data_IF_881556312908
#
_entry.id   IF_881556312908
#
_cell.length_a   1.000
_cell.length_b   1.000
_cell.length_c   1.000
_cell.angle_alpha   90.00
_cell.angle_beta   90.00
_cell.angle_gamma   90.00
#
_symmetry.space_group_name_H-M   'P 1'
#
loop_
_entity.id
_entity.type
_entity.pdbx_description
1 polymer ?
#
# COMPACT_ATOMS: atom_id res chain seq x y z
N UNK A 1 25.76 -10.21 -2.26
CA UNK A 1 24.63 -8.68 -2.01
C UNK A 1 24.22 -8.53 -1.41
N UNK A 2 24.16 -8.37 0.22
CA UNK A 2 23.23 -8.18 1.29
C UNK A 2 21.58 -7.86 1.21
N UNK A 3 21.22 -8.81 0.88
CA UNK A 3 19.42 -8.89 0.78
C UNK A 3 18.52 -8.25 1.54
N UNK A 4 19.00 -6.91 2.22
CA UNK A 4 18.42 -5.99 2.84
C UNK A 4 16.63 -5.74 2.82
N UNK A 5 16.12 -6.77 3.52
CA UNK A 5 14.81 -6.61 3.61
C UNK A 5 14.21 -5.27 3.46
N UNK A 6 13.76 -5.11 2.72
CA UNK A 6 12.76 -3.60 2.05
C UNK A 6 12.34 -2.78 3.30
N UNK A 7 12.65 -1.66 3.71
CA UNK A 7 12.15 -0.98 4.85
C UNK A 7 10.34 -1.14 4.52
N UNK A 8 9.69 -1.38 5.29
CA UNK A 8 8.26 -1.06 5.04
C UNK A 8 7.70 0.30 4.59
N UNK A 9 7.97 1.28 4.65
CA UNK A 9 7.80 2.41 4.69
C UNK A 9 7.64 2.60 2.93
N UNK A 10 9.21 2.34 2.84
CA UNK A 10 9.47 2.41 1.22
C UNK A 10 8.79 1.09 0.48
N UNK A 11 8.62 -0.11 0.82
CA UNK A 11 7.78 -1.03 0.64
C UNK A 11 6.08 -0.06 0.03
N UNK A 12 5.66 0.38 1.32
CA UNK A 12 4.06 0.87 1.59
C UNK A 12 3.93 1.74 0.50
N UNK A 13 5.11 2.59 -0.10
CA UNK A 13 5.13 3.54 -0.74
C UNK A 13 5.16 3.35 -2.04
N UNK A 14 6.01 1.98 -2.62
CA UNK A 14 5.96 1.61 -3.56
C UNK A 14 4.47 0.61 -4.24
N UNK A 15 3.69 0.09 -2.93
CA UNK A 15 2.55 -0.48 -3.61
C UNK A 15 1.77 0.02 -4.08
N UNK A 16 1.38 1.31 -3.15
CA UNK A 16 0.27 2.25 -3.22
C UNK A 16 0.83 3.07 -4.72
N UNK A 17 2.40 2.94 -5.10
CA UNK A 17 2.43 4.37 -6.05
C UNK A 17 1.89 5.70 -5.68
N UNK A 18 2.63 5.87 -4.49
CA UNK A 18 2.86 7.15 -3.91
C UNK A 18 3.88 7.44 -3.08
N UNK A 19 3.97 8.71 -2.75
CA UNK A 19 5.24 9.41 -1.86
C UNK A 19 5.80 9.28 -0.64
N UNK A 20 6.38 9.29 -0.02
CA UNK A 20 6.24 9.22 1.80
C UNK A 20 5.26 10.72 1.67
N UNK A 21 5.57 11.83 1.21
CA UNK A 21 4.71 12.86 1.50
C UNK A 21 3.31 12.83 1.28
N UNK A 22 3.18 11.74 0.53
CA UNK A 22 1.45 11.64 0.79
C UNK A 22 1.12 10.39 1.38
N UNK A 23 2.26 9.22 1.62
CA UNK A 23 2.02 8.39 2.82
C UNK A 23 1.58 9.35 3.85
N UNK A 24 2.36 10.65 4.41
CA UNK A 24 2.54 11.41 5.82
C UNK A 24 0.79 12.01 5.67
N UNK A 25 0.51 12.25 4.38
CA UNK A 25 -0.95 13.02 4.40
C UNK A 25 -2.07 11.87 4.35
N UNK A 26 -2.00 10.91 3.67
CA UNK A 26 -3.10 9.67 3.86
C UNK A 26 -2.98 8.92 5.63
N UNK A 27 -1.83 9.25 5.83
CA UNK A 27 -1.53 8.27 7.22
C UNK A 27 -2.28 9.26 8.34
N UNK A 28 -2.03 10.73 8.21
CA UNK A 28 -2.42 11.79 9.45
C UNK A 28 -0.31 11.78 10.41
N UNK A 29 0.16 10.80 9.67
CA UNK A 29 1.55 11.19 10.65
C UNK A 29 2.56 11.99 10.10
N UNK A 30 3.26 12.10 11.00
CA UNK A 30 3.94 13.84 10.52
C UNK A 30 5.25 13.63 9.01
N UNK A 31 5.37 13.98 8.17
CA UNK A 31 6.52 13.77 7.52
C UNK A 31 8.05 13.12 7.72
N UNK A 32 8.29 13.85 8.81
CA UNK A 32 9.61 13.67 9.55
C UNK A 32 9.63 12.62 9.93
N UNK A 33 8.43 11.94 10.53
CA UNK A 33 8.45 10.92 11.27
C UNK A 33 8.43 9.78 10.32
N UNK A 34 7.75 9.70 8.83
CA UNK A 34 7.84 8.89 7.63
C UNK A 34 9.32 8.91 7.14
N UNK A 35 9.72 9.91 7.24
CA UNK A 35 11.29 9.63 6.73
C UNK A 35 12.52 8.76 7.87
N UNK A 36 12.50 9.56 9.37
CA UNK A 36 12.64 8.98 10.35
C UNK A 36 12.73 7.15 9.54
N UNK A 37 11.31 6.74 9.87
CA UNK A 37 11.19 5.49 9.68
C UNK A 37 11.81 4.81 8.20
N UNK A 38 11.89 5.23 7.33
CA UNK A 38 12.46 5.15 6.18
C UNK A 38 14.09 4.61 5.96
N UNK A 39 14.37 5.67 7.00
CA UNK A 39 15.96 5.84 6.98
C UNK A 39 16.23 4.61 8.05
N UNK A 40 15.96 4.56 9.20
CA UNK A 40 15.98 3.84 10.40
C UNK A 40 15.82 2.76 10.36
N UNK A 41 14.25 2.32 9.81
CA UNK A 41 13.70 1.04 10.34
C UNK A 41 13.03 1.19 11.70
N UNK A 42 13.03 2.04 12.01
CA UNK A 42 12.31 1.65 13.62
C UNK A 42 10.97 2.51 13.97
N UNK A 43 10.07 1.30 13.63
CA UNK A 43 8.52 1.79 13.47
C UNK A 43 8.03 0.97 15.00
N UNK A 44 7.05 2.10 15.68
CA UNK A 44 6.19 1.21 16.41
C UNK A 44 5.29 0.32 15.75
N UNK A 45 5.52 -0.93 16.96
CA UNK A 45 4.65 -1.95 16.69
C UNK A 45 3.04 -1.73 15.76
N UNK A 46 2.21 -0.54 16.96
CA UNK A 46 0.88 -0.52 15.77
C UNK A 46 1.19 0.52 14.71
N UNK A 47 2.41 0.86 14.44
CA UNK A 47 2.42 1.94 13.20
C UNK A 47 2.94 0.68 12.24
N UNK A 48 3.57 -0.41 11.95
CA UNK A 48 3.70 -1.58 11.23
C UNK A 48 2.33 -2.20 10.93
N UNK A 49 1.47 -2.47 12.01
CA UNK A 49 0.40 -3.39 11.93
C UNK A 49 -0.49 -2.19 10.93
N UNK A 50 -0.55 -0.97 10.96
CA UNK A 50 -1.78 0.37 10.61
C UNK A 50 -0.76 0.22 9.11
N UNK A 51 0.32 0.28 8.80
CA UNK A 51 0.85 0.18 7.23
C UNK A 51 0.55 -1.25 6.66
N UNK A 52 0.66 -2.20 7.23
CA UNK A 52 0.35 -3.69 6.92
C UNK A 52 -1.30 -3.92 6.89
N UNK A 53 -2.04 -3.27 7.19
CA UNK A 53 -3.31 -3.21 7.25
C UNK A 53 -3.99 -2.55 5.74
N UNK A 54 -3.21 -1.19 5.59
CA UNK A 54 -3.33 -0.28 4.53
C UNK A 54 -2.68 -1.28 3.44
N UNK A 55 -1.66 -1.59 3.05
CA UNK A 55 -1.23 -2.45 2.46
C UNK A 55 -2.34 -4.01 1.89
N UNK A 56 -2.84 -4.46 2.99
CA UNK A 56 -3.96 -5.21 2.96
C UNK A 56 -5.02 -4.65 2.11
N UNK A 57 -5.73 -3.92 2.34
CA UNK A 57 -7.00 -3.19 2.13
C UNK A 57 -6.77 -2.56 0.60
N UNK A 58 -5.19 -2.09 -0.07
CA UNK A 58 -5.19 -2.00 -1.54
C UNK A 58 -5.26 -3.18 -2.05
N UNK A 59 -4.96 -4.36 -1.52
CA UNK A 59 -4.94 -5.63 -2.43
C UNK A 59 -5.98 -6.11 -2.45
N UNK A 60 -7.18 -5.71 -1.62
CA UNK A 60 -8.75 -6.43 -1.66
C UNK A 60 -9.23 -5.28 -2.59
N UNK A 61 -9.24 -4.01 -2.90
CA UNK A 61 -9.51 -3.06 -3.44
C UNK A 61 -9.53 -3.71 -5.04
N UNK A 62 -7.40 -3.96 -5.34
CA UNK A 62 -7.60 -4.59 -6.47
C UNK A 62 -8.29 -5.45 -6.76
N UNK A 63 -8.45 -6.42 -6.12
CA UNK A 63 -9.31 -7.84 -6.25
C UNK A 63 -10.91 -7.80 -6.88
N UNK A 64 -11.30 -6.32 -5.87
CA UNK A 64 -12.61 -6.28 -5.81
C UNK A 64 -12.59 -5.52 -7.76
N UNK A 65 -12.23 -4.21 -8.10
CA UNK A 65 -11.64 -3.74 -9.55
C UNK A 65 -11.36 -5.28 -10.05
N UNK A 66 -10.66 -6.25 -10.41
CA UNK A 66 -10.72 -7.48 -10.90
C UNK A 66 -11.70 -7.76 -11.16
N UNK A 67 -12.63 -8.14 -10.16
CA UNK A 67 -13.78 -8.82 -10.08
C UNK A 67 -14.84 -8.24 -10.67
N UNK A 68 -15.19 -6.59 -10.88
CA UNK A 68 -16.21 -6.06 -11.33
C UNK A 68 -15.98 -6.10 -12.74
N UNK A 69 -14.32 -5.67 -13.23
CA UNK A 69 -13.84 -6.05 -15.02
C UNK A 69 -14.46 -7.41 -15.42
N UNK A 70 -14.26 -8.41 -14.33
CA UNK A 70 -15.01 -9.91 -14.83
C UNK A 70 -16.49 -9.63 -15.20
N UNK A 71 -17.06 -9.34 -14.61
CA UNK A 71 -18.90 -8.85 -14.56
C UNK A 71 -18.90 -8.52 -15.64
N UNK A 72 -18.20 -7.25 -16.09
CA UNK A 72 -18.61 -6.42 -17.03
C UNK A 72 -18.48 -7.42 -18.36
N UNK A 73 -16.91 -7.68 -18.25
CA UNK A 73 -17.00 -8.63 -19.99
C UNK A 73 -18.18 -9.29 -19.50
N UNK A 74 -18.07 -10.66 -18.72
CA UNK A 74 -18.90 -11.48 -18.64
C UNK A 74 -20.69 -11.14 -19.29
N UNK A 75 -20.84 -9.77 -18.50
CA UNK A 75 -22.29 -9.33 -19.32
C UNK A 75 -22.46 -9.21 -20.94
N UNK A 76 -20.99 -8.31 -21.50
CA UNK A 76 -21.28 -8.20 -23.15
C UNK A 76 -20.62 -9.72 -23.67
N UNK A 77 -20.35 -10.62 -22.96
CA UNK A 77 -20.14 -11.82 -23.49
C UNK A 77 -21.82 -12.73 -23.83
N UNK A 78 -22.76 -12.25 -22.45
CA UNK A 78 -23.79 -12.87 -22.54
C UNK A 78 -25.17 -12.25 -23.08
N UNK A 79 -25.00 -10.79 -23.77
CA UNK A 79 -25.52 -9.88 -24.69
C UNK A 79 -25.43 -10.33 -26.15
N UNK A 80 -24.35 -11.46 -26.52
CA UNK A 80 -25.32 -11.76 -27.70
C UNK A 80 -26.21 -13.03 -28.02
#
# INVERSE_FOLDING_TARGET
MENREENLVKKTCRELGITQKELAEKTGISLPTINRWSASNQIPKQNIIFLETILENQKLQNKLLEFQDFFEKFKTLSSF
#
